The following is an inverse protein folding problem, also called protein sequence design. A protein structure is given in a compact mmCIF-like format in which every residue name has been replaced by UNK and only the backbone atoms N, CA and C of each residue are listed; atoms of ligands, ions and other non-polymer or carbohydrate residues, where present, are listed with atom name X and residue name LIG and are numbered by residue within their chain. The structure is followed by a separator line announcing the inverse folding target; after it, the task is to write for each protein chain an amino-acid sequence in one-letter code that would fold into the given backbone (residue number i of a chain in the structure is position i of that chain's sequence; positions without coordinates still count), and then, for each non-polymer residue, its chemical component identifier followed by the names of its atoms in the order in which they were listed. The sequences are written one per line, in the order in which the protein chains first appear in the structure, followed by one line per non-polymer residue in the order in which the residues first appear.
data_IF_019683338574
#
_entry.id   IF_019683338574
#
_cell.length_a   1.000
_cell.length_b   1.000
_cell.length_c   1.000
_cell.angle_alpha   90.00
_cell.angle_beta   90.00
_cell.angle_gamma   90.00
#
_symmetry.space_group_name_H-M   'P 1'
#
loop_
_entity.id
_entity.type
_entity.pdbx_description
1 polymer ?
#
# COMPACT_ATOMS: atom_id res chain seq x y z
N UNK A 1 -84.29 -22.21 -39.09
CA UNK A 1 -83.34 -20.81 -39.35
C UNK A 1 -83.47 -20.29 -38.22
N UNK A 2 -84.01 -19.94 -37.28
CA UNK A 2 -83.64 -19.37 -35.65
C UNK A 2 -82.60 -19.93 -34.30
N UNK A 3 -82.81 -21.18 -34.61
CA UNK A 3 -81.85 -21.59 -33.80
C UNK A 3 -80.19 -21.78 -34.12
N UNK A 4 -80.11 -21.80 -35.43
CA UNK A 4 -78.98 -21.87 -36.26
C UNK A 4 -78.20 -20.30 -36.33
N UNK A 5 -79.26 -19.73 -36.27
CA UNK A 5 -78.92 -17.92 -36.04
C UNK A 5 -78.41 -17.97 -34.82
N UNK A 6 -78.88 -18.23 -33.91
CA UNK A 6 -78.67 -18.37 -32.44
C UNK A 6 -77.49 -18.77 -31.76
N UNK A 7 -77.06 -19.82 -32.44
CA UNK A 7 -76.04 -20.47 -32.52
C UNK A 7 -74.89 -19.88 -32.82
N UNK A 8 -74.83 -19.74 -33.92
CA UNK A 8 -73.91 -18.52 -34.79
C UNK A 8 -73.70 -17.75 -34.18
N UNK A 9 -74.39 -16.77 -33.15
CA UNK A 9 -74.47 -15.78 -32.12
C UNK A 9 -73.65 -15.70 -31.39
N UNK A 10 -73.72 -16.64 -30.61
CA UNK A 10 -73.15 -16.93 -29.33
C UNK A 10 -71.71 -17.88 -29.35
N UNK A 11 -71.05 -18.04 -30.81
CA UNK A 11 -70.21 -18.72 -31.11
C UNK A 11 -69.28 -17.56 -31.50
N UNK A 12 -69.70 -16.21 -31.87
CA UNK A 12 -69.39 -15.00 -32.32
C UNK A 12 -69.19 -14.09 -30.62
N UNK A 13 -70.15 -14.59 -29.86
CA UNK A 13 -69.98 -14.03 -28.20
C UNK A 13 -68.52 -14.29 -27.91
N UNK A 14 -68.60 -15.84 -27.87
CA UNK A 14 -67.29 -16.66 -27.26
C UNK A 14 -66.42 -16.71 -27.98
N UNK A 15 -66.13 -16.11 -29.13
CA UNK A 15 -65.07 -15.94 -29.97
C UNK A 15 -64.40 -14.87 -29.59
N UNK A 16 -65.34 -14.01 -29.26
CA UNK A 16 -65.07 -12.35 -29.03
C UNK A 16 -64.34 -12.29 -27.46
N UNK A 17 -65.27 -12.72 -26.93
CA UNK A 17 -64.54 -12.96 -25.16
C UNK A 17 -63.19 -13.36 -25.26
N UNK A 18 -62.85 -14.41 -26.16
CA UNK A 18 -62.11 -15.12 -25.35
C UNK A 18 -60.51 -14.36 -26.86
N UNK A 19 -60.79 -13.68 -27.69
CA UNK A 19 -59.91 -12.82 -28.32
C UNK A 19 -59.26 -11.54 -27.06
N UNK A 20 -60.76 -11.04 -26.65
CA UNK A 20 -60.28 -9.92 -25.76
C UNK A 20 -59.54 -10.37 -24.48
N UNK A 21 -60.05 -11.64 -24.22
CA UNK A 21 -59.26 -12.39 -22.65
C UNK A 21 -58.09 -11.95 -23.19
N UNK A 22 -57.68 -12.94 -24.17
CA UNK A 22 -55.99 -13.20 -24.50
C UNK A 22 -55.30 -11.75 -25.13
N UNK A 23 -55.67 -11.22 -25.64
CA UNK A 23 -55.72 -9.62 -26.06
C UNK A 23 -55.27 -8.63 -24.43
N UNK A 24 -56.00 -9.12 -23.54
CA UNK A 24 -56.43 -8.52 -22.33
C UNK A 24 -54.61 -8.62 -21.56
N UNK A 25 -54.50 -10.34 -21.57
CA UNK A 25 -53.34 -10.68 -21.03
C UNK A 25 -51.81 -11.18 -21.34
N UNK A 26 -52.09 -10.84 -22.85
CA UNK A 26 -50.30 -10.36 -23.39
C UNK A 26 -49.66 -9.64 -22.95
N UNK A 27 -49.92 -8.29 -23.23
CA UNK A 27 -49.14 -7.25 -22.06
C UNK A 27 -48.90 -7.87 -20.99
N UNK A 28 -49.71 -8.04 -19.79
CA UNK A 28 -48.86 -8.46 -18.65
C UNK A 28 -47.73 -9.34 -18.45
N UNK A 29 -48.14 -10.64 -19.78
CA UNK A 29 -47.31 -11.50 -19.89
C UNK A 29 -45.72 -11.10 -20.63
N UNK A 30 -45.93 -10.24 -21.32
CA UNK A 30 -44.70 -9.46 -22.32
C UNK A 30 -43.89 -8.76 -20.79
N UNK A 31 -44.76 -8.01 -20.03
CA UNK A 31 -44.18 -6.95 -19.38
C UNK A 31 -43.92 -7.81 -18.15
N UNK A 32 -44.14 -9.39 -17.66
CA UNK A 32 -43.44 -10.25 -16.73
C UNK A 32 -42.07 -10.66 -17.31
N UNK A 33 -42.45 -11.21 -18.32
CA UNK A 33 -41.13 -11.69 -19.57
C UNK A 33 -40.10 -10.34 -19.46
N UNK A 34 -40.11 -9.13 -19.79
CA UNK A 34 -38.93 -8.50 -19.77
C UNK A 34 -38.64 -7.94 -18.29
N UNK A 35 -39.19 -7.78 -17.37
CA UNK A 35 -38.90 -7.87 -16.09
C UNK A 35 -37.82 -8.63 -15.41
N UNK A 36 -38.66 -10.05 -15.71
CA UNK A 36 -37.72 -10.93 -15.33
C UNK A 36 -35.71 -11.30 -16.10
N UNK A 37 -36.13 -10.63 -17.57
CA UNK A 37 -35.15 -10.90 -18.35
C UNK A 37 -34.23 -9.23 -17.87
N UNK A 38 -34.56 -7.83 -16.91
CA UNK A 38 -33.92 -7.33 -17.10
C UNK A 38 -33.17 -7.48 -15.39
N UNK A 39 -33.86 -8.39 -14.23
CA UNK A 39 -34.01 -8.76 -13.11
C UNK A 39 -32.35 -9.67 -13.10
N UNK A 40 -32.55 -10.18 -14.35
CA UNK A 40 -31.74 -11.37 -14.96
C UNK A 40 -30.62 -10.36 -15.14
N UNK A 41 -31.08 -9.48 -16.54
CA UNK A 41 -29.38 -8.55 -16.83
C UNK A 41 -29.04 -8.08 -15.44
N UNK A 42 -29.40 -7.10 -14.75
CA UNK A 42 -29.21 -6.63 -13.39
C UNK A 42 -28.09 -7.36 -12.50
N UNK A 43 -28.68 -8.76 -12.24
CA UNK A 43 -27.96 -9.45 -11.35
C UNK A 43 -26.64 -9.85 -12.10
N UNK A 44 -26.49 -10.22 -13.27
CA UNK A 44 -25.49 -10.76 -13.79
C UNK A 44 -24.57 -9.63 -13.79
N UNK A 45 -24.87 -8.29 -14.35
CA UNK A 45 -24.04 -6.72 -14.15
C UNK A 45 -23.90 -6.89 -12.92
N UNK A 46 -24.24 -6.95 -11.76
CA UNK A 46 -24.13 -7.22 -10.09
C UNK A 46 -22.84 -7.95 -9.70
N UNK A 47 -23.24 -9.38 -10.24
CA UNK A 47 -22.10 -10.77 -10.12
C UNK A 47 -20.67 -9.85 -11.05
N UNK A 48 -21.02 -9.42 -12.23
CA UNK A 48 -19.60 -9.27 -13.11
C UNK A 48 -18.68 -7.84 -12.30
N UNK A 49 -19.44 -6.85 -11.61
CA UNK A 49 -19.29 -6.15 -10.96
C UNK A 49 -18.18 -6.06 -9.41
N UNK A 50 -19.29 -6.95 -8.85
CA UNK A 50 -18.52 -7.69 -7.77
C UNK A 50 -17.18 -8.53 -7.93
N UNK A 51 -17.39 -9.42 -8.82
CA UNK A 51 -16.15 -9.87 -9.34
C UNK A 51 -15.25 -8.60 -9.59
N UNK A 52 -15.04 -8.11 -10.36
CA UNK A 52 -14.12 -7.02 -11.00
C UNK A 52 -13.63 -6.46 -9.71
N UNK A 53 -14.54 -5.89 -9.01
CA UNK A 53 -13.77 -5.07 -7.66
C UNK A 53 -13.55 -6.40 -6.77
N UNK A 54 -13.66 -7.50 -6.59
CA UNK A 54 -12.91 -8.59 -5.56
C UNK A 54 -11.19 -8.51 -6.19
N UNK A 55 -11.69 -8.98 -7.98
CA UNK A 55 -9.89 -8.92 -8.54
C UNK A 55 -9.07 -7.81 -8.32
N UNK A 56 -9.96 -6.29 -8.49
CA UNK A 56 -9.47 -4.97 -8.57
C UNK A 56 -8.52 -4.84 -6.95
N UNK A 57 -9.18 -5.52 -5.94
CA UNK A 57 -8.76 -5.49 -4.26
C UNK A 57 -7.72 -6.69 -4.19
N UNK A 58 -7.61 -8.00 -4.91
CA UNK A 58 -6.90 -8.92 -4.86
C UNK A 58 -5.41 -8.07 -5.42
N UNK A 59 -5.53 -7.43 -6.16
CA UNK A 59 -4.83 -6.77 -7.07
C UNK A 59 -3.79 -5.57 -6.43
N UNK A 60 -4.77 -4.91 -6.16
CA UNK A 60 -4.37 -4.11 -5.30
C UNK A 60 -3.41 -4.62 -3.59
N UNK A 61 -3.50 -6.16 -2.83
CA UNK A 61 -2.95 -6.21 -2.11
C UNK A 61 -1.84 -6.58 -2.20
N UNK A 62 -1.75 -7.41 -3.78
CA UNK A 62 -0.84 -7.82 -3.75
C UNK A 62 0.67 -6.74 -4.11
N UNK A 63 0.13 -5.71 -4.95
CA UNK A 63 1.16 -4.48 -5.23
C UNK A 63 1.09 -3.71 -3.88
N UNK A 64 0.05 -3.95 -2.69
CA UNK A 64 0.58 -3.25 -1.63
C UNK A 64 1.70 -3.74 -0.82
N UNK A 65 1.44 -5.39 -1.18
CA UNK A 65 2.35 -6.05 0.07
C UNK A 65 4.17 -6.50 -1.14
N UNK A 66 3.82 -6.60 -2.43
CA UNK A 66 5.13 -6.02 -3.01
C UNK A 66 5.90 -4.54 -2.71
N UNK A 67 5.23 -3.65 -2.55
CA UNK A 67 5.85 -2.26 -2.12
C UNK A 67 5.92 -2.03 -0.76
N UNK A 68 5.77 -3.16 0.22
CA UNK A 68 5.80 -3.41 1.25
C UNK A 68 7.51 -4.02 1.54
N UNK A 69 7.55 -4.80 0.77
CA UNK A 69 8.83 -5.82 0.59
C UNK A 69 9.68 -5.31 0.06
N UNK A 70 9.53 -3.72 -0.81
CA UNK A 70 10.70 -3.17 -1.67
C UNK A 70 10.89 -2.42 -0.33
N UNK A 71 9.94 -1.62 0.15
CA UNK A 71 10.19 -0.81 1.26
C UNK A 71 10.98 -1.25 2.35
N UNK A 72 11.08 -2.35 2.81
CA UNK A 72 11.41 -3.08 3.67
C UNK A 72 13.08 -3.70 3.67
N UNK A 73 13.49 -4.19 2.48
CA UNK A 73 14.64 -4.04 1.52
C UNK A 73 15.68 -3.10 1.42
N UNK A 74 15.00 -1.56 0.92
CA UNK A 74 15.69 -0.84 0.99
C UNK A 74 15.94 -0.05 2.62
N UNK A 75 15.15 0.04 3.23
CA UNK A 75 15.30 0.30 4.74
C UNK A 75 16.21 -0.52 5.65
N UNK A 76 16.47 -2.03 5.32
CA UNK A 76 17.28 -2.43 5.56
C UNK A 76 18.71 -2.19 5.17
N UNK A 77 19.05 -2.39 4.04
CA UNK A 77 20.37 -1.68 3.68
C UNK A 77 20.54 -0.11 3.86
N UNK A 78 19.68 0.66 4.24
CA UNK A 78 19.77 1.68 4.49
C UNK A 78 20.46 1.53 6.00
N UNK A 79 20.15 0.74 6.93
CA UNK A 79 20.00 0.56 8.43
C UNK A 79 21.61 -0.24 8.02
N UNK A 80 22.11 -0.78 7.24
CA UNK A 80 23.80 -1.67 6.98
C UNK A 80 24.38 -0.41 7.21
N UNK A 81 23.80 0.13 5.88
CA UNK A 81 25.16 1.44 5.75
C UNK A 81 25.35 2.38 6.91
N UNK A 82 24.35 2.92 7.74
CA UNK A 82 24.37 3.43 8.61
C UNK A 82 24.95 2.96 10.10
N UNK A 83 24.92 1.60 9.99
CA UNK A 83 25.32 0.64 11.25
C UNK A 83 27.12 0.90 10.70
N UNK A 84 27.19 0.30 9.35
CA UNK A 84 28.78 0.27 9.05
C UNK A 84 29.52 1.45 9.63
N UNK A 85 28.75 2.72 9.15
CA UNK A 85 29.13 3.71 9.37
C UNK A 85 29.83 4.07 10.88
N UNK A 86 29.20 3.69 12.10
CA UNK A 86 29.61 3.55 13.46
C UNK A 86 30.16 2.53 13.38
N UNK A 87 30.15 1.33 13.20
CA UNK A 87 31.02 0.37 13.71
C UNK A 87 32.17 0.01 13.10
N UNK A 88 32.46 0.15 11.75
CA UNK A 88 33.45 -0.20 11.32
C UNK A 88 35.25 0.46 11.62
N UNK A 89 35.94 0.59 12.33
CA UNK A 89 36.51 1.18 12.72
C UNK A 89 38.04 1.50 11.35
N UNK A 90 38.33 0.91 10.72
CA UNK A 90 38.69 0.07 9.74
C UNK A 90 38.09 0.97 8.30
N UNK A 91 36.75 1.31 8.25
CA UNK A 91 35.53 1.62 7.18
C UNK A 91 36.01 3.22 7.80
N UNK A 92 36.01 3.49 8.72
CA UNK A 92 36.14 5.21 9.33
C UNK A 92 37.39 5.59 9.00
N UNK A 93 38.16 4.61 8.82
CA UNK A 93 40.13 5.19 8.69
C UNK A 93 40.15 5.18 7.29
N UNK A 94 39.61 4.48 6.90
CA UNK A 94 39.80 4.37 5.11
C UNK A 94 38.55 5.49 4.57
N UNK A 95 37.76 6.01 5.05
CA UNK A 95 36.79 6.90 5.04
C UNK A 95 37.87 8.28 4.69
N UNK A 96 38.42 8.52 5.99
CA UNK A 96 39.30 9.98 6.25
C UNK A 96 40.59 9.77 5.05
N UNK A 97 40.96 8.81 4.40
CA UNK A 97 42.41 8.76 4.07
C UNK A 97 42.73 8.25 2.58
N UNK A 98 41.69 7.18 2.05
CA UNK A 98 41.25 6.83 0.88
C UNK A 98 40.00 7.74 0.15
N UNK A 99 40.43 8.14 -1.06
CA UNK A 99 39.49 8.93 -2.18
C UNK A 99 38.49 8.20 -2.52
N UNK A 100 39.19 6.65 -3.04
CA UNK A 100 38.09 5.58 -3.73
C UNK A 100 37.00 5.75 -2.69
N UNK A 101 37.40 5.09 -1.22
CA UNK A 101 36.23 4.50 -0.50
C UNK A 101 35.17 5.79 -0.30
N UNK A 102 35.77 7.03 -0.23
CA UNK A 102 35.11 8.16 0.34
C UNK A 102 33.69 8.41 -1.12
N UNK A 103 34.57 7.95 -1.93
CA UNK A 103 33.86 8.18 -3.11
C UNK A 103 32.62 6.94 -3.31
N UNK A 104 32.74 6.09 -2.90
CA UNK A 104 31.55 5.17 -2.80
C UNK A 104 31.19 5.66 -1.95
N UNK A 105 31.27 5.79 -0.56
CA UNK A 105 30.45 6.29 0.73
C UNK A 105 29.74 7.19 0.28
N UNK A 106 30.07 8.22 -0.39
CA UNK A 106 29.29 9.49 -0.72
C UNK A 106 27.87 8.83 -2.00
N UNK A 107 28.46 8.09 -2.88
CA UNK A 107 27.47 7.16 -3.57
C UNK A 107 26.46 6.42 -3.03
N UNK A 108 27.05 6.25 -1.71
CA UNK A 108 25.75 5.11 -1.10
C UNK A 108 25.04 6.28 -0.23
N UNK A 109 25.66 7.18 0.30
CA UNK A 109 24.90 7.79 0.72
C UNK A 109 23.51 8.79 0.00
N UNK A 110 24.16 8.92 -1.31
CA UNK A 110 23.03 10.08 -2.30
C UNK A 110 22.03 8.72 -2.41
N UNK A 111 22.34 7.72 -2.79
CA UNK A 111 21.70 6.56 -3.31
C UNK A 111 20.32 6.42 -2.15
N UNK A 112 20.54 6.07 -0.87
CA UNK A 112 20.18 6.04 0.07
C UNK A 112 19.29 7.39 0.49
N UNK A 113 19.87 8.95 0.41
CA UNK A 113 19.16 9.50 0.32
C UNK A 113 18.14 9.99 -0.56
N UNK A 114 18.08 9.47 -2.24
CA UNK A 114 17.12 9.33 -2.90
C UNK A 114 16.16 8.52 -2.53
N UNK A 115 16.27 7.25 -2.00
CA UNK A 115 15.66 6.33 -1.74
C UNK A 115 14.56 6.74 -0.73
N UNK A 116 15.39 7.32 0.65
CA UNK A 116 14.37 7.82 1.69
C UNK A 116 13.16 8.96 0.87
N UNK A 117 13.59 9.68 0.02
CA UNK A 117 12.80 10.73 -0.19
C UNK A 117 11.78 10.44 -1.00
N UNK A 118 11.52 8.57 -2.26
CA UNK A 118 10.69 8.37 -2.67
C UNK A 118 10.05 7.42 -1.84
N UNK A 119 10.36 6.66 -0.54
CA UNK A 119 9.63 5.87 -0.14
C UNK A 119 9.33 6.12 1.65
N UNK A 120 9.95 7.04 1.85
CA UNK A 120 9.48 7.27 3.38
C UNK A 120 8.30 8.65 3.82
N UNK A 121 8.08 8.63 4.44
CA UNK A 121 7.62 10.00 5.33
C UNK A 121 7.86 11.33 4.94
N UNK A 122 7.54 12.14 5.12
CA UNK A 122 7.94 13.51 4.98
C UNK A 122 8.95 13.90 6.53
N UNK A 123 8.49 13.10 7.54
CA UNK A 123 8.65 13.12 8.66
C UNK A 123 10.54 12.60 9.12
N UNK A 124 10.56 11.26 8.91
CA UNK A 124 11.47 10.28 8.47
C UNK A 124 12.61 11.56 7.44
N UNK A 125 12.01 12.14 6.09
CA UNK A 125 12.96 12.76 5.47
C UNK A 125 13.66 14.06 5.97
N UNK A 126 12.54 14.95 6.85
CA UNK A 126 12.85 16.01 7.37
C UNK A 126 14.15 15.44 8.26
N UNK A 127 14.19 14.42 9.10
CA UNK A 127 14.85 14.28 10.60
C UNK A 127 16.14 13.17 9.71
N UNK A 128 16.00 12.83 8.44
CA UNK A 128 17.20 12.12 7.76
C UNK A 128 18.55 13.50 7.23
N UNK A 129 17.24 14.56 6.83
CA UNK A 129 18.08 15.71 6.62
C UNK A 129 18.68 16.44 7.98
N UNK A 130 18.22 16.57 8.99
CA UNK A 130 18.42 17.21 10.24
C UNK A 130 19.54 16.51 10.45
N UNK A 131 19.87 14.95 10.30
CA UNK A 131 21.04 14.21 10.74
C UNK A 131 22.18 14.07 10.10
N UNK A 132 21.99 14.58 8.78
CA UNK A 132 22.91 14.50 7.80
C UNK A 132 23.51 15.92 7.68
N UNK A 133 22.83 17.29 8.02
CA UNK A 133 23.54 18.83 8.36
C UNK A 133 24.58 18.33 9.42
N UNK A 134 23.36 17.81 10.50
CA UNK A 134 24.73 17.47 11.50
C UNK A 134 25.58 16.86 12.11
N UNK A 135 25.68 15.84 11.10
CA UNK A 135 27.17 14.77 11.05
C UNK A 135 28.02 15.65 10.34
N UNK A 136 27.87 16.35 9.29
CA UNK A 136 28.90 17.66 8.67
C UNK A 136 29.63 18.52 9.19
N UNK A 137 29.11 19.11 10.71
CA UNK A 137 29.42 20.01 11.27
C UNK A 137 30.33 19.46 12.08
N UNK A 138 31.29 18.37 12.17
CA UNK A 138 32.18 17.96 12.51
C UNK A 138 33.13 18.99 13.38
N UNK A 139 33.39 19.95 12.45
CA UNK A 139 34.68 21.20 12.96
C UNK A 139 34.14 22.13 13.42
N UNK A 140 32.58 22.29 14.02
CA UNK A 140 31.71 23.11 14.78
C UNK A 140 32.40 23.15 16.55
N UNK A 141 32.79 23.68 16.92
CA UNK A 141 32.39 23.96 18.63
C UNK A 141 31.39 23.56 19.61
N UNK A 142 30.02 23.73 18.55
CA UNK A 142 28.80 23.12 19.56
C UNK A 142 28.59 21.65 19.02
N UNK A 143 29.82 20.96 18.45
CA UNK A 143 29.38 19.39 17.55
C UNK A 143 29.39 18.71 18.92
N UNK A 144 28.29 17.55 18.93
CA UNK A 144 28.59 16.49 19.62
C UNK A 144 28.31 15.24 19.09
N UNK A 145 29.55 14.51 19.07
CA UNK A 145 29.27 13.01 18.96
C UNK A 145 27.46 12.24 19.38
N UNK A 146 27.65 12.68 20.65
CA UNK A 146 26.32 11.60 21.00
C UNK A 146 25.08 11.89 19.90
N UNK A 147 24.99 13.15 19.66
CA UNK A 147 23.86 13.75 19.27
C UNK A 147 24.01 13.32 17.61
N UNK A 148 24.75 12.51 17.04
CA UNK A 148 24.84 12.24 15.97
C UNK A 148 24.02 10.55 16.31
N UNK A 149 24.36 9.87 17.06
CA UNK A 149 23.99 8.91 17.51
C UNK A 149 22.60 8.57 18.02
N UNK A 150 22.23 9.52 18.16
CA UNK A 150 20.40 9.78 19.03
C UNK A 150 19.94 10.20 17.46
N UNK A 151 20.13 11.54 16.83
CA UNK A 151 19.24 11.42 15.75
C UNK A 151 19.35 10.63 14.64
N UNK A 152 20.29 9.57 14.51
CA UNK A 152 20.24 7.98 13.91
C UNK A 152 19.21 7.06 14.75
N UNK A 153 18.59 7.65 16.03
CA UNK A 153 18.28 6.24 16.57
C UNK A 153 16.50 7.01 16.28
N UNK A 154 16.55 8.35 16.39
CA UNK A 154 15.49 8.93 16.00
C UNK A 154 14.82 8.44 14.83
N UNK A 155 15.75 8.36 13.66
CA UNK A 155 15.52 7.95 12.65
C UNK A 155 14.76 6.47 12.23
N UNK A 156 15.68 5.67 12.55
CA UNK A 156 15.13 4.23 13.30
C UNK A 156 13.94 4.18 13.89
N UNK A 157 13.35 5.02 14.70
CA UNK A 157 12.00 4.60 14.85
C UNK A 157 11.05 5.79 13.99
N UNK A 158 11.52 6.22 13.17
CA UNK A 158 10.56 6.92 12.33
C UNK A 158 10.54 6.11 10.48
N UNK A 159 11.56 5.41 10.79
CA UNK A 159 11.27 4.36 9.52
C UNK A 159 10.89 3.02 9.89
N UNK A 160 11.09 2.61 11.27
CA UNK A 160 9.83 1.53 11.76
C UNK A 160 8.33 2.09 11.84
N UNK A 161 7.87 3.36 11.81
CA UNK A 161 6.40 3.84 11.36
C UNK A 161 6.21 3.53 9.90
N UNK A 162 7.30 4.14 9.00
CA UNK A 162 7.20 4.02 7.68
C UNK A 162 7.07 2.26 7.25
N UNK A 163 7.65 1.39 7.77
CA UNK A 163 7.50 -0.15 7.61
C UNK A 163 6.10 -0.65 7.70
N UNK A 164 5.09 0.16 8.79
CA UNK A 164 3.84 0.04 8.94
C UNK A 164 3.48 -0.19 10.07
N UNK A 165 4.29 0.06 11.36
CA UNK A 165 4.18 -0.24 12.74
C UNK A 165 3.91 1.76 13.22
N UNK A 166 2.93 2.45 12.81
CA UNK A 166 2.50 3.13 13.18
C UNK A 166 2.15 4.02 14.25
N UNK A 167 1.93 2.68 15.30
CA UNK A 167 1.48 2.89 16.00
C UNK A 167 2.54 2.13 17.26
N UNK A 168 4.14 2.26 16.90
CA UNK A 168 5.04 1.27 17.34
C UNK A 168 5.33 2.46 19.18
N UNK A 169 5.51 1.84 20.24
CA UNK A 169 5.31 2.10 21.27
C UNK A 169 7.41 2.22 21.62
N UNK A 170 7.59 1.37 20.62
CA UNK A 170 9.46 1.50 20.61
C UNK A 170 9.96 3.39 20.35
N UNK A 171 10.58 3.54 21.18
CA UNK A 171 11.57 4.60 21.49
C UNK A 171 13.19 4.51 20.84
N UNK A 172 13.48 5.81 20.73
CA UNK A 172 15.13 5.60 20.48
C UNK A 172 16.00 5.18 21.71
N UNK A 173 15.26 4.98 22.77
CA UNK A 173 16.19 4.93 24.02
C UNK A 173 16.34 3.07 23.92
N UNK A 174 15.44 2.48 23.33
CA UNK A 174 15.20 1.37 22.84
C UNK A 174 15.88 0.66 22.14
N UNK A 175 15.86 1.33 20.51
CA UNK A 175 16.52 0.97 19.61
C UNK A 175 19.02 1.16 20.16
N UNK A 176 18.54 2.71 20.83
CA UNK A 176 20.36 2.57 21.78
C UNK A 176 20.55 1.86 22.20
N UNK A 177 19.55 1.17 23.39
CA UNK A 177 19.20 -0.13 23.93
C UNK A 177 20.45 -1.34 23.43
N UNK A 178 19.79 -1.24 22.39
CA UNK A 178 19.91 -2.82 21.63
C UNK A 178 21.59 -2.71 20.94
N UNK A 179 21.60 -1.55 20.52
CA UNK A 179 23.02 -0.97 19.57
C UNK A 179 24.19 -1.09 20.75
N UNK A 180 23.55 0.00 21.77
CA UNK A 180 25.01 -0.02 22.49
C UNK A 180 25.80 -1.08 23.85
N UNK A 181 24.57 -2.00 24.03
CA UNK A 181 25.21 -3.34 24.50
C UNK A 181 25.46 -4.18 23.92
N UNK A 182 24.77 -4.37 22.71
CA UNK A 182 25.57 -5.39 22.05
C UNK A 182 26.44 -5.25 21.35
N UNK A 183 27.05 -3.64 21.32
CA UNK A 183 27.98 -2.92 20.52
C UNK A 183 29.76 -3.73 21.88
N UNK A 184 29.07 -3.50 23.21
CA UNK A 184 30.37 -3.86 23.69
C UNK A 184 30.95 -5.30 23.71
N UNK A 185 29.95 -6.40 23.36
CA UNK A 185 29.95 -7.23 23.53
C UNK A 185 30.44 -7.38 22.02
N UNK A 186 30.00 -7.28 20.87
CA UNK A 186 30.54 -7.56 20.18
C UNK A 186 32.05 -6.96 19.35
N UNK A 187 33.03 -5.85 19.72
CA UNK A 187 34.05 -5.75 19.78
C UNK A 187 35.01 -6.46 20.83
N UNK A 188 34.30 -7.56 21.78
CA UNK A 188 35.51 -8.54 22.83
C UNK A 188 35.45 -9.71 22.01
N UNK A 189 35.18 -9.63 20.95
CA UNK A 189 35.70 -11.26 19.93
C UNK A 189 36.43 -10.86 19.28
#
# INVERSE_FOLDING_TARGET
MNILLTILQIAILLGGWFIYTYLKKLPDQVHAKNLKAFEYDLNKQLEEFRNQLTTDLELMKINESQLHIHKTQEFSKLVEVLIINLTDRDYVRRLGTNQATQKEHNKKMLDLGTKLFFFASDETVKKFVEWRKYSLTVDSPNYESKQVIILLAEIMVLIRRDLGYSETECTKDDFLHIMLKDWANYENT
#
